data_IF_231315776144
#
_entry.id   IF_231315776144
#
_cell.length_a   1.000
_cell.length_b   1.000
_cell.length_c   1.000
_cell.angle_alpha   90.00
_cell.angle_beta   90.00
_cell.angle_gamma   90.00
#
_symmetry.space_group_name_H-M   'P 1'
#
loop_
_entity.id
_entity.type
_entity.pdbx_description
1 polymer ?
#
# COMPACT_ATOMS: atom_id res chain seq x y z
N UNK A 1 -0.76 -9.28 19.88
CA UNK A 1 -0.71 -7.62 20.36
C UNK A 1 -2.29 -7.41 20.59
N UNK A 2 -2.39 -6.15 21.20
CA UNK A 2 -3.59 -5.59 21.56
C UNK A 2 -4.21 -5.20 20.41
N UNK A 3 -5.53 -5.02 20.23
CA UNK A 3 -6.42 -4.02 19.45
C UNK A 3 -6.23 -2.92 19.19
N UNK A 4 -5.97 -1.89 20.43
CA UNK A 4 -5.38 -0.57 20.21
C UNK A 4 -4.47 -0.49 19.30
N UNK A 5 -3.11 -1.14 19.27
CA UNK A 5 -1.93 -1.64 18.39
C UNK A 5 -2.32 -1.34 17.47
N UNK A 6 -3.12 -2.43 16.84
CA UNK A 6 -3.41 -2.54 15.50
C UNK A 6 -4.15 -1.46 14.72
N UNK A 7 -5.18 -0.85 15.31
CA UNK A 7 -5.87 0.07 15.22
C UNK A 7 -4.77 1.17 14.73
N UNK A 8 -4.25 1.79 16.03
CA UNK A 8 -3.08 2.73 15.96
C UNK A 8 -2.40 2.50 15.04
N UNK A 9 -1.80 1.22 14.80
CA UNK A 9 -0.38 1.17 13.75
C UNK A 9 -1.25 1.76 12.55
N UNK A 10 -2.07 0.83 12.23
CA UNK A 10 -2.88 1.36 10.80
C UNK A 10 -3.50 2.64 10.54
N UNK A 11 -4.21 3.34 11.26
CA UNK A 11 -3.96 4.81 11.70
C UNK A 11 -3.11 5.61 11.16
N UNK A 12 -1.57 5.11 11.89
CA UNK A 12 -0.62 5.97 11.16
C UNK A 12 0.33 5.73 10.21
N UNK A 13 0.21 4.52 9.64
CA UNK A 13 0.82 4.21 8.18
C UNK A 13 -0.45 5.08 6.86
N UNK A 14 -1.84 5.19 7.52
CA UNK A 14 -3.04 5.82 6.71
C UNK A 14 -2.63 7.22 6.81
N UNK A 15 -1.91 7.58 8.04
CA UNK A 15 -1.98 9.11 8.12
C UNK A 15 -0.60 9.61 7.51
N UNK A 16 0.66 9.18 7.25
CA UNK A 16 1.89 8.87 6.32
C UNK A 16 1.28 9.02 4.87
N UNK A 17 0.41 7.90 4.36
CA UNK A 17 0.01 8.09 3.02
C UNK A 17 -1.10 9.38 2.71
N UNK A 18 -1.90 9.91 3.51
CA UNK A 18 -2.44 11.12 3.34
C UNK A 18 -1.46 12.18 3.43
N UNK A 19 -0.56 12.41 4.17
CA UNK A 19 0.48 13.39 3.97
C UNK A 19 1.09 13.60 2.24
N UNK A 20 1.24 12.28 1.88
CA UNK A 20 1.52 12.29 0.11
C UNK A 20 0.76 12.00 -0.62
N UNK A 21 -0.56 12.32 -0.51
CA UNK A 21 -1.47 11.67 -1.26
C UNK A 21 -1.27 13.15 -2.34
N UNK A 22 -1.41 12.95 -3.77
CA UNK A 22 -1.12 13.65 -4.23
C UNK A 22 -2.60 14.30 -5.27
N UNK A 23 -3.57 14.54 -4.71
CA UNK A 23 -4.93 15.42 -4.75
C UNK A 23 -6.04 15.01 -3.96
N UNK A 24 -6.59 16.02 -3.61
CA UNK A 24 -8.02 16.27 -2.89
C UNK A 24 -8.96 14.62 -2.70
N UNK A 25 -8.89 14.36 -4.01
CA UNK A 25 -9.48 13.29 -4.03
C UNK A 25 -9.02 11.64 -3.11
N UNK A 26 -7.56 11.60 -3.58
CA UNK A 26 -6.79 10.83 -2.67
C UNK A 26 -6.83 11.12 -1.53
N UNK A 27 -6.26 12.49 -1.09
CA UNK A 27 -6.85 12.61 0.50
C UNK A 27 -7.97 11.94 1.14
N UNK A 28 -9.12 12.59 0.28
CA UNK A 28 -10.49 11.74 1.03
C UNK A 28 -10.55 10.30 1.02
N UNK A 29 -9.94 9.85 0.32
CA UNK A 29 -9.92 8.20 -0.02
C UNK A 29 -9.24 7.50 1.11
N UNK A 30 -8.06 8.23 1.68
CA UNK A 30 -7.41 8.18 2.85
C UNK A 30 -7.80 8.30 4.08
N UNK A 31 -8.36 9.48 4.14
CA UNK A 31 -9.37 9.79 5.38
C UNK A 31 -10.67 9.02 5.44
N UNK A 32 -11.47 8.41 4.78
CA UNK A 32 -12.44 7.52 4.81
C UNK A 32 -11.48 5.98 5.18
N UNK A 33 -10.44 5.63 4.67
CA UNK A 33 -9.70 4.44 5.09
C UNK A 33 -9.47 5.02 6.57
N UNK A 34 -8.95 5.79 7.60
CA UNK A 34 -8.50 5.97 8.63
C UNK A 34 -9.81 6.08 9.54
N UNK A 35 -11.16 6.67 9.05
CA UNK A 35 -12.13 6.57 9.89
C UNK A 35 -12.73 4.58 10.22
N UNK A 36 -13.02 4.35 8.84
CA UNK A 36 -13.11 2.91 9.05
C UNK A 36 -11.96 2.02 9.60
N UNK A 37 -10.68 1.95 9.48
CA UNK A 37 -10.13 1.89 10.29
C UNK A 37 -10.07 1.95 11.98
N UNK A 38 -10.25 3.14 12.45
CA UNK A 38 -11.08 3.70 13.63
C UNK A 38 -12.36 2.74 14.25
N UNK A 39 -13.23 2.86 13.30
CA UNK A 39 -14.49 2.20 13.79
C UNK A 39 -14.93 0.86 13.37
N UNK A 40 -13.99 0.18 12.65
CA UNK A 40 -14.53 -1.17 12.67
C UNK A 40 -13.08 -2.42 13.65
N UNK A 41 -14.13 -3.40 14.01
CA UNK A 41 -13.59 -4.11 15.27
C UNK A 41 -12.02 -5.16 14.44
N UNK A 42 -10.66 -5.47 14.72
CA UNK A 42 -10.17 -6.21 14.34
C UNK A 42 -10.24 -7.20 13.51
N UNK A 43 -10.80 -7.56 13.68
CA UNK A 43 -11.80 -8.90 12.85
C UNK A 43 -11.94 -8.56 11.59
N UNK A 44 -12.47 -7.38 11.11
CA UNK A 44 -12.73 -6.83 10.11
C UNK A 44 -11.67 -5.85 9.56
N UNK A 45 -10.50 -5.33 9.98
CA UNK A 45 -9.59 -4.54 9.24
C UNK A 45 -9.16 -5.44 7.83
N UNK A 46 -8.74 -6.47 7.86
CA UNK A 46 -8.36 -6.76 6.71
C UNK A 46 -8.53 -6.13 5.11
N UNK A 47 -10.38 -6.40 5.09
CA UNK A 47 -10.87 -5.43 4.07
C UNK A 47 -10.47 -3.95 3.87
N UNK A 48 -10.21 -3.51 5.51
CA UNK A 48 -9.76 -2.24 4.84
C UNK A 48 -8.26 -1.98 4.82
N UNK A 49 -7.19 -2.64 5.07
CA UNK A 49 -5.59 -3.03 5.40
C UNK A 49 -5.87 -3.64 3.31
N UNK A 50 -6.62 -4.48 2.80
CA UNK A 50 -6.58 -4.51 1.57
C UNK A 50 -6.88 -3.24 0.24
N UNK A 51 -7.74 -2.38 0.77
CA UNK A 51 -8.57 -1.54 0.20
C UNK A 51 -7.51 -0.16 -0.16
N UNK A 52 -6.68 -0.29 1.00
CA UNK A 52 -5.50 0.73 1.18
C UNK A 52 -4.53 0.49 0.96
N UNK A 53 -3.87 -0.48 -0.01
CA UNK A 53 -2.77 -1.38 -0.71
C UNK A 53 -2.91 -0.95 -1.95
N UNK A 54 -5.07 -1.84 -2.42
CA UNK A 54 -5.45 -1.05 -3.79
C UNK A 54 -5.14 0.70 -4.14
N UNK A 55 -5.43 1.24 -3.17
CA UNK A 55 -5.25 2.53 -3.16
C UNK A 55 -4.11 3.14 -4.05
N UNK A 56 -2.64 2.54 -3.13
CA UNK A 56 -1.72 2.72 -3.52
C UNK A 56 -1.38 2.47 -4.60
N UNK A 57 -1.89 1.20 -5.11
CA UNK A 57 -1.39 1.17 -6.13
C UNK A 57 -2.17 1.96 -7.25
N UNK A 58 -3.10 2.29 -7.37
CA UNK A 58 -4.16 3.23 -8.26
C UNK A 58 -3.04 4.46 -8.32
N UNK A 59 -2.77 4.95 -6.90
CA UNK A 59 -1.59 6.21 -6.91
C UNK A 59 -0.29 5.85 -7.42
N UNK A 60 0.30 5.04 -7.77
CA UNK A 60 1.19 4.63 -8.44
C UNK A 60 1.67 4.80 -9.82
N UNK A 61 0.29 4.29 -10.24
CA UNK A 61 -0.11 4.40 -12.06
C UNK A 61 -0.07 5.55 -12.64
N UNK A 62 -0.76 6.72 -11.40
CA UNK A 62 -0.74 7.97 -11.56
C UNK A 62 0.22 9.10 -11.55
N UNK A 63 1.07 8.51 -10.85
CA UNK A 63 2.48 9.06 -10.43
C UNK A 63 3.39 8.54 -11.73
N UNK A 64 3.38 7.75 -12.03
CA UNK A 64 4.68 6.97 -13.46
C UNK A 64 3.86 7.40 -14.55
N UNK A 65 2.49 7.68 -14.91
CA UNK A 65 2.11 8.58 -16.08
C UNK A 65 2.39 9.88 -15.85
N UNK A 66 2.15 10.41 -14.89
CA UNK A 66 3.27 11.87 -14.39
C UNK A 66 4.75 11.66 -14.68
N UNK A 67 5.40 10.63 -14.90
CA UNK A 67 6.88 10.90 -14.69
C UNK A 67 7.32 10.90 -13.20
N UNK A 68 6.65 10.97 -11.64
CA UNK A 68 7.06 11.71 -11.01
C UNK A 68 7.49 10.43 -9.78
N UNK A 69 8.97 10.16 -10.47
CA UNK A 69 10.07 9.09 -9.67
C UNK A 69 9.40 9.00 -8.40
N UNK A 70 9.66 10.36 -7.38
CA UNK A 70 10.12 10.39 -6.46
C UNK A 70 8.29 10.27 -5.20
N UNK A 71 7.67 10.54 -6.05
CA UNK A 71 6.22 10.74 -5.42
C UNK A 71 6.33 8.89 -5.49
N UNK A 72 6.39 7.94 -6.74
CA UNK A 72 6.49 6.97 -6.56
C UNK A 72 6.97 6.48 -5.96
N UNK A 73 8.17 6.91 -5.43
CA UNK A 73 9.53 6.07 -4.35
C UNK A 73 8.83 6.24 -2.95
N UNK A 74 8.23 7.16 -2.28
CA UNK A 74 7.90 7.45 -1.61
C UNK A 74 6.34 7.03 -1.15
N UNK A 75 4.84 6.48 -1.70
CA UNK A 75 4.36 5.67 -1.77
C UNK A 75 4.85 4.31 -1.93
N UNK A 76 5.83 4.10 -2.76
CA UNK A 76 6.28 2.61 -2.65
C UNK A 76 6.60 2.23 -1.27
N UNK A 77 7.44 3.03 -0.52
CA UNK A 77 8.02 2.72 1.15
C UNK A 77 6.25 2.59 1.50
N UNK A 78 6.01 3.44 1.81
CA UNK A 78 4.38 3.52 2.52
C UNK A 78 3.62 2.31 2.25
N UNK A 79 3.29 1.76 0.91
CA UNK A 79 2.63 0.30 0.40
C UNK A 79 3.38 -1.17 0.95
N UNK A 80 4.97 -0.73 1.11
CA UNK A 80 5.85 -2.09 1.82
C UNK A 80 5.49 -1.93 3.79
N UNK A 81 5.73 -1.41 3.85
CA UNK A 81 4.95 -1.07 5.68
C UNK A 81 3.18 -1.18 5.54
N UNK A 82 2.63 -0.75 5.08
CA UNK A 82 1.46 -1.53 5.09
C UNK A 82 1.22 -3.04 4.56
N UNK A 83 1.75 -3.24 3.75
CA UNK A 83 1.52 -4.74 3.25
C UNK A 83 2.35 -5.88 4.46
N UNK A 84 3.65 -5.01 5.08
CA UNK A 84 4.36 -6.44 6.23
C UNK A 84 3.55 -6.14 7.15
N UNK A 85 2.91 -4.72 7.72
CA UNK A 85 1.63 -5.01 8.70
C UNK A 85 0.68 -5.84 8.68
N UNK A 86 0.27 -5.84 7.46
CA UNK A 86 -1.05 -6.75 7.00
C UNK A 86 -0.56 -7.94 6.75
N UNK A 87 0.66 -8.51 6.55
CA UNK A 87 0.87 -10.18 7.07
C UNK A 87 1.30 -10.64 8.25
N UNK A 88 1.89 -9.51 9.39
CA UNK A 88 2.95 -9.88 10.64
C UNK A 88 1.04 -9.82 11.32
N UNK A 89 0.24 -8.79 10.83
CA UNK A 89 -1.22 -8.82 11.51
C UNK A 89 -1.85 -10.02 11.37
N UNK A 90 -1.76 -10.75 10.55
CA UNK A 90 -2.79 -11.92 9.44
C UNK A 90 -3.94 -11.40 9.14
N UNK A 91 -4.10 -10.03 8.91
CA UNK A 91 -4.84 -8.75 8.25
C UNK A 91 -4.76 -9.06 6.56
N UNK A 92 -3.52 -9.44 6.24
CA UNK A 92 -3.59 -10.25 4.57
C UNK A 92 -2.70 -11.12 4.72
N UNK A 93 -3.01 -12.59 3.39
CA UNK A 93 -2.48 -13.53 3.86
C UNK A 93 -1.61 -13.23 2.54
N UNK A 94 -0.22 -13.62 2.39
CA UNK A 94 0.51 -13.97 1.56
C UNK A 94 0.13 -14.78 0.71
N UNK A 95 -0.22 -14.40 -0.86
CA UNK A 95 -0.43 -15.44 -1.92
C UNK A 95 0.76 -16.46 -1.71
N UNK A 96 0.41 -17.44 -1.29
CA UNK A 96 1.30 -18.61 -1.60
C UNK A 96 0.93 -18.67 -2.97
N UNK A 97 1.80 -19.43 -4.33
CA UNK A 97 1.47 -19.47 -5.63
C UNK A 97 0.29 -20.97 -5.57
N UNK A 98 -0.56 -21.09 -4.57
CA UNK A 98 -1.79 -22.02 -5.39
C UNK A 98 -2.88 -21.20 -5.18
N UNK A 99 -3.73 -21.22 -6.62
CA UNK A 99 -4.83 -20.25 -7.05
C UNK A 99 -6.24 -21.34 -6.01
N UNK A 100 -7.00 -20.23 -5.49
CA UNK A 100 -8.57 -19.67 -5.91
C UNK A 100 -9.11 -18.95 -5.47
N UNK A 101 -9.90 -17.98 -5.48
CA UNK A 101 -10.42 -16.78 -5.16
C UNK A 101 -9.87 -15.40 -4.23
N UNK A 102 -9.76 -14.40 -5.51
CA UNK A 102 -9.45 -13.10 -4.91
C UNK A 102 -8.85 -12.69 -4.23
N UNK A 103 -7.81 -12.97 -4.01
CA UNK A 103 -6.79 -12.47 -3.22
C UNK A 103 -5.70 -11.21 -3.74
N UNK A 104 -5.51 -10.28 -2.91
CA UNK A 104 -4.54 -8.90 -3.23
C UNK A 104 -3.53 -9.63 -3.84
N UNK A 105 -3.50 -9.54 -5.28
CA UNK A 105 -1.93 -10.03 -5.61
C UNK A 105 -0.91 -9.17 -4.78
N UNK A 106 0.31 -9.73 -4.90
CA UNK A 106 1.19 -9.07 -4.05
C UNK A 106 2.07 -7.65 -5.04
N UNK A 107 1.95 -6.65 -5.20
CA UNK A 107 2.51 -5.46 -5.76
C UNK A 107 3.48 -5.81 -6.38
N UNK A 108 4.34 -6.73 -6.03
CA UNK A 108 5.66 -6.64 -6.55
C UNK A 108 6.19 -7.74 -7.69
N UNK A 109 4.68 -8.51 -8.02
CA UNK A 109 4.96 -9.46 -9.11
C UNK A 109 4.97 -9.23 -10.14
N UNK A 110 4.65 -8.36 -10.69
CA UNK A 110 4.32 -7.17 -11.70
C UNK A 110 6.53 -6.38 -11.54
N UNK A 111 7.26 -5.98 -11.11
CA UNK A 111 7.77 -5.26 -10.52
C UNK A 111 9.09 -6.30 -10.28
N UNK A 112 9.55 -7.39 -10.98
CA UNK A 112 10.55 -7.98 -11.13
C UNK A 112 11.28 -6.84 -11.89
N UNK A 113 12.57 -6.09 -11.05
CA UNK A 113 13.76 -5.27 -11.77
C UNK A 113 14.02 -6.13 -12.93
N UNK A 114 13.55 -5.33 -13.75
CA UNK A 114 15.05 -5.09 -15.30
C UNK A 114 16.10 -4.24 -14.73
N UNK A 115 17.05 -5.17 -14.57
CA UNK A 115 18.03 -4.11 -13.93
C UNK A 115 18.31 -3.16 -14.91
N UNK A 116 18.41 -1.59 -14.46
CA UNK A 116 18.94 -0.91 -14.72
C UNK A 116 20.20 -0.86 -15.51
N UNK A 117 20.29 -1.38 -16.92
CA UNK A 117 21.30 -1.27 -17.87
C UNK A 117 22.27 0.26 -17.58
N UNK A 118 23.17 0.13 -17.05
CA UNK A 118 23.94 1.54 -16.55
C UNK A 118 24.23 2.37 -18.19
N UNK A 119 24.07 3.00 -18.49
CA UNK A 119 24.13 4.13 -18.97
C UNK A 119 25.97 4.07 -19.23
N UNK A 120 26.70 3.18 -20.54
CA UNK A 120 28.01 3.26 -20.38
C UNK A 120 28.51 3.71 -22.03
N UNK A 121 27.68 4.67 -22.51
CA UNK A 121 28.29 5.41 -23.98
C UNK A 121 28.94 6.41 -23.86
N UNK A 122 29.96 5.88 -23.46
CA UNK A 122 31.14 7.17 -23.61
C UNK A 122 32.65 6.12 -24.07
N UNK A 123 32.66 6.00 -25.03
CA UNK A 123 34.11 6.04 -25.39
C UNK A 123 34.35 5.37 -27.00
#
# INVERSE_FOLDING_TARGET
>A
MTQQYLVGALSLILGELQVVAPNEAAVRDVVRLCQEAECTPPAALGPVVARAVMLIERLWWDALTRGETEAFIREATICAELWEFGVCASLLERADEQGDGALVTSPWVGLRLQPIRGSAALR
#
